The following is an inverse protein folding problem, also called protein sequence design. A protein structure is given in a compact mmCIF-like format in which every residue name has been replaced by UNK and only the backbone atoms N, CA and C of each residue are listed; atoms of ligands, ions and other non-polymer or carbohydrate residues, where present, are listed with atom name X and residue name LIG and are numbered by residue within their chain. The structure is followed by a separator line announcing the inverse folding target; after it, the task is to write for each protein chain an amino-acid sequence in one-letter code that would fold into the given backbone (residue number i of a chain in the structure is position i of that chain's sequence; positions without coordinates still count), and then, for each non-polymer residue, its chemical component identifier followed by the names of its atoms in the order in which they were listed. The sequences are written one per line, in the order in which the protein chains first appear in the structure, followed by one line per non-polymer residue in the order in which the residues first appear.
data_IF_346480575238
#
_entry.id   IF_346480575238
#
_cell.length_a   1.000
_cell.length_b   1.000
_cell.length_c   1.000
_cell.angle_alpha   90.00
_cell.angle_beta   90.00
_cell.angle_gamma   90.00
#
_symmetry.space_group_name_H-M   'P 1'
#
loop_
_entity.id
_entity.type
_entity.pdbx_description
1 polymer ?
#
# COMPACT_ATOMS: atom_id res chain seq x y z
N UNK A 1 -6.20 16.28 16.87
CA UNK A 1 -5.81 14.82 15.95
C UNK A 1 -6.78 14.50 15.95
N UNK A 2 -6.19 14.44 14.19
CA UNK A 2 -7.18 13.27 13.20
C UNK A 2 -7.19 12.33 13.28
N UNK A 3 -8.15 11.73 12.32
CA UNK A 3 -7.69 10.35 11.59
C UNK A 3 -7.39 10.28 10.16
N UNK A 4 -6.36 10.08 9.94
CA UNK A 4 -5.86 9.91 8.71
C UNK A 4 -5.99 8.02 7.62
N UNK A 5 -6.60 8.33 6.40
CA UNK A 5 -6.66 6.77 6.10
C UNK A 5 -5.47 6.94 5.06
N UNK A 6 -4.88 5.51 4.75
CA UNK A 6 -4.20 5.33 4.07
C UNK A 6 -4.62 3.85 3.09
N UNK A 7 -4.83 3.45 1.74
CA UNK A 7 -5.37 2.51 0.69
C UNK A 7 -4.64 1.98 0.16
N UNK A 8 -3.40 0.91 0.60
CA UNK A 8 -2.79 -0.15 -0.13
C UNK A 8 -3.39 -1.42 0.15
N UNK A 9 -3.78 -2.07 -0.99
CA UNK A 9 -4.16 -3.87 -1.25
C UNK A 9 -2.97 -4.87 -1.27
N UNK A 10 -1.97 -4.40 -2.12
CA UNK A 10 -1.22 -5.42 -2.57
C UNK A 10 -0.83 -5.40 -4.31
N UNK A 11 -0.26 -5.89 -5.04
CA UNK A 11 0.94 -7.25 -4.40
C UNK A 11 1.98 -7.09 -3.67
N UNK A 12 2.54 -8.04 -3.27
CA UNK A 12 4.05 -7.95 -2.23
C UNK A 12 4.50 -6.21 -2.81
N UNK A 13 4.97 -6.42 -4.31
CA UNK A 13 6.03 -5.64 -4.93
C UNK A 13 5.36 -4.18 -4.98
N UNK A 14 4.10 -4.23 -5.06
CA UNK A 14 3.07 -2.79 -5.22
C UNK A 14 3.28 -2.34 -3.46
N UNK A 15 3.02 -3.29 -2.67
CA UNK A 15 3.28 -2.73 -1.01
C UNK A 15 4.54 -2.38 -0.54
N UNK A 16 5.68 -3.16 -1.32
CA UNK A 16 6.90 -2.74 -1.26
C UNK A 16 7.46 -1.19 -1.60
N UNK A 17 7.17 -1.08 -2.67
CA UNK A 17 6.94 0.47 -3.54
C UNK A 17 6.33 1.45 -2.62
N UNK A 18 4.91 1.24 -2.32
CA UNK A 18 4.36 2.24 -1.32
C UNK A 18 4.93 2.77 -0.14
N UNK A 19 6.08 1.56 0.28
CA UNK A 19 6.18 1.56 1.99
C UNK A 19 6.68 3.03 2.32
N UNK A 20 7.55 3.37 1.49
CA UNK A 20 7.86 5.15 1.40
C UNK A 20 7.21 6.01 1.49
N UNK A 21 6.27 6.20 0.50
CA UNK A 21 5.09 6.88 0.50
C UNK A 21 4.31 6.67 2.06
N UNK A 22 3.86 5.77 2.57
CA UNK A 22 3.35 5.26 3.76
C UNK A 22 4.23 6.08 4.80
N UNK A 23 5.31 5.94 5.14
CA UNK A 23 6.03 6.60 5.82
C UNK A 23 6.00 8.23 5.79
N UNK A 24 6.25 8.83 4.57
CA UNK A 24 6.14 10.35 4.10
C UNK A 24 4.81 10.82 4.87
N UNK A 25 3.63 10.04 4.53
CA UNK A 25 2.37 10.37 4.87
C UNK A 25 2.25 10.09 6.38
N UNK A 26 2.87 9.30 6.95
CA UNK A 26 2.85 9.05 8.66
C UNK A 26 3.75 9.80 9.48
N UNK A 27 4.63 10.52 9.08
CA UNK A 27 5.86 11.11 9.53
C UNK A 27 5.22 13.02 9.43
N UNK A 28 4.83 13.08 8.49
CA UNK A 28 3.91 14.47 7.84
C UNK A 28 2.74 14.38 8.86
N UNK A 29 1.80 13.35 9.32
CA UNK A 29 0.87 13.28 10.10
C UNK A 29 1.16 12.64 11.53
N UNK A 30 2.58 13.23 12.16
CA UNK A 30 3.19 12.78 13.06
C UNK A 30 2.21 13.33 14.54
N UNK A 31 1.21 13.97 13.94
CA UNK A 31 0.33 14.38 15.62
C UNK A 31 -1.07 13.79 15.45
N UNK A 32 -1.02 12.98 14.04
CA UNK A 32 -2.48 12.34 14.00
C UNK A 32 -2.56 10.98 13.87
N UNK A 33 -3.48 10.16 13.81
CA UNK A 33 -3.87 9.07 14.04
C UNK A 33 -3.53 8.36 12.30
N UNK A 34 -2.79 7.81 12.28
CA UNK A 34 -2.39 6.92 10.72
C UNK A 34 -3.02 5.57 10.59
N UNK A 35 -4.34 5.60 9.62
CA UNK A 35 -5.08 3.84 9.26
C UNK A 35 -4.43 3.73 8.54
N UNK A 36 -4.00 2.22 7.90
CA UNK A 36 -4.03 1.70 6.61
C UNK A 36 -5.01 0.65 6.43
N UNK A 37 -5.82 0.86 5.45
CA UNK A 37 -6.71 -0.28 4.78
C UNK A 37 -5.85 -0.98 3.77
N UNK A 38 -5.64 -2.41 4.15
CA UNK A 38 -5.25 -3.47 3.48
C UNK A 38 -5.63 -5.30 3.26
N UNK A 39 -4.82 -5.70 2.58
CA UNK A 39 -5.59 -7.02 2.61
C UNK A 39 -4.99 -8.28 3.41
N UNK A 40 -6.17 -9.09 4.06
CA UNK A 40 -5.34 -10.28 4.97
C UNK A 40 -3.79 -10.90 4.35
N UNK A 41 -2.76 -10.93 3.38
CA UNK A 41 -1.80 -11.44 3.36
C UNK A 41 -0.70 -9.73 4.01
N UNK A 42 -1.26 -9.02 3.73
CA UNK A 42 -0.60 -7.98 4.48
C UNK A 42 -1.06 -7.22 5.33
N UNK A 43 -1.90 -7.50 6.00
CA UNK A 43 -2.80 -7.09 7.74
C UNK A 43 -1.17 -7.45 8.54
N UNK A 44 -0.97 -8.80 8.48
CA UNK A 44 0.08 -9.14 9.49
C UNK A 44 1.27 -8.42 9.48
N UNK A 45 2.02 -8.47 8.00
CA UNK A 45 3.33 -7.60 7.61
C UNK A 45 2.91 -5.93 8.16
N UNK A 46 2.41 -5.69 8.56
CA UNK A 46 1.95 -4.11 9.21
C UNK A 46 1.68 -4.21 10.12
N UNK A 47 1.15 -5.23 10.56
CA UNK A 47 1.08 -4.83 12.66
C UNK A 47 2.22 -4.51 13.05
N UNK A 48 3.68 -4.65 12.93
CA UNK A 48 4.87 -4.56 13.04
C UNK A 48 4.87 -2.69 12.62
N UNK A 49 4.38 -2.27 12.14
CA UNK A 49 4.88 -1.02 11.24
C UNK A 49 4.68 0.24 12.92
N UNK A 50 5.90 1.11 12.83
CA UNK A 50 5.89 2.13 14.02
C UNK A 50 4.96 3.01 13.40
N UNK A 51 5.03 3.48 12.37
CA UNK A 51 4.38 4.76 11.47
C UNK A 51 2.83 4.96 11.99
N UNK A 52 2.16 3.29 11.95
CA UNK A 52 0.32 3.07 11.99
C UNK A 52 -0.04 2.91 13.49
N UNK A 53 -1.14 3.30 13.77
CA UNK A 53 -1.63 3.71 14.58
C UNK A 53 -2.78 1.68 15.12
N UNK A 54 -2.92 1.93 13.68
CA UNK A 54 -4.03 0.60 13.57
C UNK A 54 -3.99 0.01 12.11
N UNK A 55 -4.19 -1.12 11.32
CA UNK A 55 -4.75 -1.43 10.68
C UNK A 55 -5.91 -2.01 10.55
N UNK A 56 -6.74 -1.64 8.97
CA UNK A 56 -7.96 -1.87 8.68
C UNK A 56 -8.07 -3.17 7.67
N UNK A 57 -8.42 -4.14 7.94
CA UNK A 57 -8.45 -5.50 6.98
C UNK A 57 -9.94 -5.42 5.82
N UNK A 58 -9.57 -5.38 5.38
CA UNK A 58 -10.33 -5.34 3.43
C UNK A 58 -10.16 -6.79 3.12
N UNK A 59 -11.45 -7.32 3.32
CA UNK A 59 -11.56 -9.38 2.85
C UNK A 59 -11.27 -9.46 1.15
N UNK A 60 -11.66 -7.91 0.55
CA UNK A 60 -11.70 -7.55 -0.69
C UNK A 60 -12.89 -9.09 -1.30
N UNK A 61 -13.86 -9.09 -0.74
CA UNK A 61 -15.26 -9.99 -1.06
C UNK A 61 -16.02 -9.26 -2.40
N UNK A 62 -17.33 -9.82 -2.67
CA UNK A 62 -17.39 -9.03 -3.94
C UNK A 62 -18.16 -8.05 -3.74
N UNK A 63 -18.36 -6.80 -5.03
CA UNK A 63 -18.96 -5.69 -4.52
C UNK A 63 -20.29 -5.17 -4.66
N UNK A 64 -20.98 -6.74 -4.86
CA UNK A 64 -22.36 -6.88 -4.24
C UNK A 64 -22.17 -7.31 -3.36
N UNK A 65 -21.72 -7.98 -2.65
CA UNK A 65 -21.86 -8.25 -0.88
C UNK A 65 -21.99 -6.93 -0.17
N UNK A 66 -23.32 -6.78 0.23
CA UNK A 66 -24.16 -5.97 0.32
C UNK A 66 -24.08 -5.82 2.21
N UNK A 67 -23.63 -7.01 2.09
CA UNK A 67 -23.60 -6.70 4.23
C UNK A 67 -22.13 -6.87 4.33
N UNK A 68 -21.17 -7.02 3.37
CA UNK A 68 -19.67 -7.01 3.63
C UNK A 68 -19.48 -5.77 3.59
N UNK A 69 -20.16 -4.91 2.51
CA UNK A 69 -19.78 -3.69 2.55
C UNK A 69 -20.54 -2.41 3.74
N UNK A 70 -21.39 -3.10 4.12
CA UNK A 70 -22.30 -2.58 5.33
C UNK A 70 -21.35 -2.48 6.39
N UNK A 71 -20.62 -3.67 6.45
CA UNK A 71 -19.88 -3.65 7.54
C UNK A 71 -18.41 -3.16 7.96
N UNK A 72 -17.80 -3.39 6.36
CA UNK A 72 -16.90 -2.09 6.08
C UNK A 72 -16.88 -0.83 6.14
N UNK A 73 -18.37 -0.17 5.89
CA UNK A 73 -18.33 1.39 6.10
C UNK A 73 -18.79 1.32 7.54
N UNK A 74 -19.20 0.30 8.19
CA UNK A 74 -19.29 0.97 9.76
C UNK A 74 -18.24 0.89 10.41
N UNK A 75 -17.11 0.41 10.04
CA UNK A 75 -15.35 -0.06 10.43
C UNK A 75 -15.20 1.76 9.74
N UNK A 76 -14.92 1.72 8.65
CA UNK A 76 -14.74 3.37 8.18
C UNK A 76 -15.03 4.66 9.22
N UNK A 77 -16.32 4.70 9.31
CA UNK A 77 -17.65 5.46 9.92
C UNK A 77 -17.33 5.88 11.24
N UNK A 78 -16.82 4.60 11.76
CA UNK A 78 -16.17 4.87 13.51
C UNK A 78 -15.24 5.62 13.64
N UNK A 79 -14.14 5.70 12.71
CA UNK A 79 -12.95 6.21 12.76
C UNK A 79 -13.31 7.94 12.03
N UNK A 80 -13.88 8.56 11.79
CA UNK A 80 -14.31 9.59 11.35
C UNK A 80 -13.07 10.40 10.37
N UNK A 81 -12.86 9.54 9.38
CA UNK A 81 -11.10 10.20 8.82
C UNK A 81 -11.68 11.63 8.21
N UNK A 82 -10.73 12.70 8.18
CA UNK A 82 -10.64 13.57 7.59
C UNK A 82 -9.60 13.31 6.41
N UNK A 83 -9.10 12.67 5.96
CA UNK A 83 -8.21 13.13 4.73
C UNK A 83 -7.90 11.18 4.60
N UNK A 84 -8.17 11.13 3.30
CA UNK A 84 -7.65 9.58 2.85
C UNK A 84 -6.73 9.58 1.62
N UNK A 85 -5.86 8.48 1.74
CA UNK A 85 -4.42 8.93 0.72
C UNK A 85 -4.95 7.34 0.16
N UNK A 86 -5.42 7.15 -0.88
CA UNK A 86 -5.31 6.34 -2.19
C UNK A 86 -3.93 5.68 -2.74
N UNK A 87 -3.63 5.10 -2.23
CA UNK A 87 -1.86 4.66 -2.83
C UNK A 87 -2.75 3.21 -3.54
N UNK A 88 -3.83 2.78 -3.50
CA UNK A 88 -4.09 1.60 -4.75
C UNK A 88 -4.69 2.60 -5.70
N UNK A 89 -4.89 3.55 -6.01
CA UNK A 89 -5.58 3.98 -7.40
C UNK A 89 -6.55 2.87 -8.26
N UNK A 90 -6.99 2.01 -7.80
CA UNK A 90 -8.33 1.30 -8.69
C UNK A 90 -9.63 1.25 -9.13
N UNK A 91 -10.12 0.41 -9.94
CA UNK A 91 -11.43 1.23 -10.11
C UNK A 91 -12.33 0.25 -8.52
N UNK A 92 -11.64 -0.50 -7.79
CA UNK A 92 -12.16 -0.90 -6.69
C UNK A 92 -11.90 0.66 -5.46
N UNK A 93 -11.09 0.90 -5.52
CA UNK A 93 -10.76 1.79 -4.71
C UNK A 93 -12.09 3.57 -4.90
N UNK A 94 -11.55 3.96 -6.14
CA UNK A 94 -13.11 4.48 -6.94
C UNK A 94 -14.18 4.15 -6.38
N UNK A 95 -14.90 2.76 -6.22
CA UNK A 95 -15.89 2.75 -5.77
C UNK A 95 -16.26 2.80 -4.46
N UNK A 96 -14.97 2.14 -3.62
CA UNK A 96 -15.09 2.71 -2.01
C UNK A 96 -15.29 3.96 -1.57
N UNK A 97 -14.54 4.48 -2.67
CA UNK A 97 -14.77 6.50 -2.34
C UNK A 97 -16.22 6.60 -2.51
N UNK A 98 -17.08 5.90 -3.23
CA UNK A 98 -18.68 6.38 -3.66
C UNK A 98 -19.65 5.84 -2.45
N UNK A 99 -19.18 4.84 -2.39
CA UNK A 99 -20.19 3.87 -1.46
C UNK A 99 -19.99 4.34 -0.23
N UNK A 100 -18.24 3.90 0.72
CA UNK A 100 -18.18 3.85 1.77
C UNK A 100 -17.97 5.19 2.07
N UNK A 101 -17.88 6.67 1.61
CA UNK A 101 -18.04 7.25 1.72
C UNK A 101 -18.82 8.55 1.44
N UNK A 102 -20.60 7.97 1.47
CA UNK A 102 -21.30 8.30 1.34
C UNK A 102 -21.36 10.57 1.33
N UNK A 103 -21.01 10.88 2.53
CA UNK A 103 -21.12 12.41 2.65
C UNK A 103 -19.48 12.96 2.49
N UNK A 104 -18.75 12.65 1.77
CA UNK A 104 -17.06 12.94 1.43
C UNK A 104 -16.93 14.31 1.15
N UNK A 105 -18.11 14.91 1.04
CA UNK A 105 -17.64 16.74 0.84
C UNK A 105 -16.56 17.29 2.19
N UNK A 106 -16.41 16.76 2.76
CA UNK A 106 -15.46 17.37 4.38
C UNK A 106 -14.23 16.65 4.36
N UNK A 107 -14.05 15.11 3.20
CA UNK A 107 -13.41 14.85 3.84
C UNK A 107 -12.10 14.82 1.82
N UNK A 108 -10.94 15.20 2.70
CA UNK A 108 -9.66 15.52 1.50
C UNK A 108 -9.83 14.27 0.88
N UNK A 109 -9.71 13.82 -0.02
CA UNK A 109 -9.11 12.87 -1.13
C UNK A 109 -8.22 12.91 -1.83
N UNK A 110 -7.02 11.98 -1.62
CA UNK A 110 -5.73 12.34 -2.24
C UNK A 110 -5.63 11.30 -3.20
N UNK A 111 -5.88 10.77 -4.36
CA UNK A 111 -5.50 9.87 -5.49
C UNK A 111 -4.86 10.34 -7.10
N UNK A 112 -4.30 9.50 -7.52
CA UNK A 112 -4.07 9.90 -8.61
C UNK A 112 -5.24 10.72 -10.00
N UNK A 113 -6.33 10.38 -9.76
CA UNK A 113 -7.06 11.21 -10.35
C UNK A 113 -7.42 12.31 -9.73
N UNK A 114 -7.39 12.63 -8.36
CA UNK A 114 -7.51 14.07 -7.82
C UNK A 114 -5.97 14.75 -7.67
N UNK A 115 -5.02 14.50 -7.97
CA UNK A 115 -3.73 14.84 -8.06
C UNK A 115 -2.69 15.15 -9.65
N UNK A 116 -4.18 14.57 -10.69
CA UNK A 116 -3.54 14.45 -12.27
C UNK A 116 -3.12 16.09 -12.47
N UNK A 117 -1.98 15.76 -13.07
CA UNK A 117 -1.34 16.91 -13.66
C UNK A 117 -2.40 17.91 -14.98
N UNK A 118 -2.42 18.94 -14.59
CA UNK A 118 -3.09 19.19 -15.82
C UNK A 118 -2.53 19.30 -17.06
N UNK A 119 -3.96 18.73 -18.41
CA UNK A 119 -3.62 18.38 -19.07
C UNK A 119 -2.78 17.47 -20.16
N UNK A 120 -2.35 16.32 -19.07
CA UNK A 120 -2.12 15.12 -18.77
C UNK A 120 -3.33 14.01 -19.07
N UNK A 121 -3.70 13.36 -19.56
CA UNK A 121 -4.51 12.34 -19.58
C UNK A 121 -3.98 10.97 -18.51
N UNK A 122 -5.44 10.68 -17.73
CA UNK A 122 -4.60 9.55 -16.85
C UNK A 122 -3.87 8.00 -17.49
N UNK A 123 -4.18 7.71 -18.18
CA UNK A 123 -3.83 6.83 -19.13
C UNK A 123 -2.20 6.92 -19.87
N UNK A 124 -2.00 8.35 -19.71
CA UNK A 124 -0.52 8.73 -19.72
C UNK A 124 0.10 8.99 -18.73
N UNK A 125 -0.55 9.76 -17.57
CA UNK A 125 0.21 9.61 -16.37
C UNK A 125 0.47 8.20 -15.98
N UNK A 126 -0.53 7.46 -16.01
CA UNK A 126 -0.04 5.72 -15.20
C UNK A 126 1.12 4.92 -15.87
N UNK A 127 1.54 5.47 -17.16
CA UNK A 127 2.93 5.34 -17.71
C UNK A 127 4.22 5.67 -16.99
N UNK A 128 4.19 6.43 -16.15
CA UNK A 128 5.15 6.78 -15.32
C UNK A 128 5.46 5.76 -14.09
N UNK A 129 6.73 5.63 -14.06
CA UNK A 129 7.27 4.60 -12.51
C UNK A 129 6.04 4.87 -11.80
N UNK A 130 5.84 3.61 -11.11
CA UNK A 130 5.20 3.91 -10.00
C UNK A 130 5.76 5.13 -8.64
N UNK A 131 6.64 4.84 -8.08
CA UNK A 131 7.22 5.99 -7.64
C UNK A 131 6.94 7.48 -7.87
N UNK A 132 7.12 7.57 -8.76
CA UNK A 132 7.60 8.76 -9.43
C UNK A 132 5.42 9.56 -9.18
N UNK A 133 4.92 8.85 -9.31
CA UNK A 133 3.36 8.58 -9.24
C UNK A 133 3.24 9.36 -8.01
N UNK A 134 3.61 7.95 -7.16
CA UNK A 134 3.14 8.29 -5.44
C UNK A 134 3.84 9.86 -5.22
N UNK A 135 5.41 9.83 -5.78
CA UNK A 135 5.73 11.33 -5.19
C UNK A 135 5.14 12.23 -5.93
N UNK A 136 4.46 12.31 -6.91
CA UNK A 136 3.67 13.91 -7.33
C UNK A 136 2.16 13.50 -6.76
N UNK A 137 1.57 12.47 -6.65
CA UNK A 137 0.64 12.86 -5.29
C UNK A 137 0.59 13.40 -4.33
N UNK A 138 1.96 12.91 -3.59
CA UNK A 138 1.52 13.72 -1.83
C UNK A 138 2.72 14.88 -2.14
N UNK A 139 3.36 15.18 -2.96
CA UNK A 139 3.70 16.81 -3.28
C UNK A 139 2.62 17.54 -3.23
N UNK A 140 1.57 16.85 -4.73
CA UNK A 140 0.55 17.76 -5.37
C UNK A 140 -0.28 18.26 -3.74
N UNK A 141 -0.25 16.70 -2.62
CA UNK A 141 -1.23 17.19 -1.36
C UNK A 141 -0.29 17.88 -0.45
N UNK A 142 0.54 18.11 -0.29
CA UNK A 142 1.35 19.03 0.65
C UNK A 142 1.99 18.46 1.44
N UNK A 143 2.55 17.10 1.08
CA UNK A 143 4.02 16.18 1.61
C UNK A 143 5.08 16.46 0.99
N UNK A 144 5.91 16.93 1.88
CA UNK A 144 7.70 16.91 1.29
C UNK A 144 7.85 15.21 1.51
N UNK A 145 8.63 14.58 0.25
CA UNK A 145 8.57 13.24 -0.19
C UNK A 145 10.24 13.18 0.50
N UNK A 146 10.31 12.13 1.06
CA UNK A 146 11.98 12.08 1.72
C UNK A 146 12.37 10.39 1.37
N UNK A 147 11.13 9.42 1.70
CA UNK A 147 10.99 8.46 1.87
C UNK A 147 10.73 7.48 0.52
N UNK A 148 9.63 8.09 -0.21
CA UNK A 148 9.09 7.98 -1.52
C UNK A 148 9.92 6.98 -1.74
N UNK A 149 10.83 7.44 -2.62
CA UNK A 149 12.50 6.78 -3.65
C UNK A 149 13.18 6.11 -3.01
N UNK A 150 12.53 5.73 -1.47
CA UNK A 150 14.00 4.84 -0.79
C UNK A 150 13.08 3.78 0.17
N UNK A 151 11.99 2.68 -0.76
CA UNK A 151 11.42 2.07 0.04
C UNK A 151 11.44 1.32 1.23
N UNK A 152 11.96 1.44 2.94
CA UNK A 152 12.33 0.54 3.49
C UNK A 152 11.69 -0.30 4.17
N UNK A 153 11.52 -1.63 4.70
CA UNK A 153 11.13 -2.87 5.75
C UNK A 153 11.94 -3.04 6.42
N UNK A 154 12.98 -2.39 7.28
CA UNK A 154 13.51 -2.72 8.68
C UNK A 154 12.69 -2.87 9.70
N UNK A 155 11.76 -2.42 9.83
CA UNK A 155 10.72 -2.87 11.00
C UNK A 155 10.41 -3.93 10.97
N UNK A 156 9.89 -4.20 9.73
CA UNK A 156 9.41 -5.65 9.62
C UNK A 156 10.70 -6.87 9.73
N UNK A 157 11.70 -6.44 10.21
CA UNK A 157 12.49 -7.75 10.14
C UNK A 157 12.34 -8.57 11.39
N UNK A 158 12.74 -9.55 11.13
CA UNK A 158 12.38 -10.78 12.16
C UNK A 158 13.89 -11.88 12.20
N UNK A 159 13.72 -11.87 13.53
CA UNK A 159 14.69 -13.08 14.21
C UNK A 159 14.99 -14.45 12.91
N UNK A 160 15.71 -14.71 12.37
CA UNK A 160 15.47 -15.95 11.59
C UNK A 160 16.54 -17.03 11.77
N UNK A 161 17.57 -17.16 13.19
CA UNK A 161 18.00 -17.95 13.44
C UNK A 161 17.22 -19.29 13.74
N UNK A 162 16.15 -19.62 14.26
CA UNK A 162 15.70 -20.96 13.92
C UNK A 162 15.53 -21.49 12.48
N UNK A 163 15.69 -20.98 11.69
CA UNK A 163 15.75 -21.13 10.19
C UNK A 163 16.96 -21.38 9.92
N UNK A 164 17.92 -20.80 10.50
CA UNK A 164 19.24 -20.69 10.36
C UNK A 164 19.87 -22.24 10.59
N UNK A 165 19.43 -22.55 11.96
CA UNK A 165 19.52 -23.58 12.62
C UNK A 165 18.84 -24.85 12.03
N UNK A 166 17.71 -24.56 11.60
CA UNK A 166 16.57 -25.66 11.10
C UNK A 166 18.02 -26.44 9.51
N UNK A 167 17.98 -25.37 9.00
CA UNK A 167 18.67 -25.50 7.19
C UNK A 167 20.56 -25.84 7.61
N UNK A 168 20.94 -25.49 8.89
CA UNK A 168 22.32 -25.05 8.84
C UNK A 168 22.77 -24.50 8.05
N UNK A 169 22.26 -22.82 7.61
CA UNK A 169 22.70 -22.08 7.24
C UNK A 169 23.84 -21.14 7.77
N UNK A 170 25.00 -21.22 7.10
CA UNK A 170 25.96 -20.27 7.46
C UNK A 170 25.99 -18.98 6.47
N UNK A 171 26.48 -19.31 5.30
CA UNK A 171 26.13 -18.36 4.43
C UNK A 171 25.64 -18.77 3.48
N UNK A 172 24.15 -17.87 2.66
CA UNK A 172 23.54 -18.47 2.06
C UNK A 172 23.32 -17.06 1.10
N UNK A 173 22.75 -17.31 0.06
CA UNK A 173 21.65 -16.40 -0.72
C UNK A 173 20.69 -17.21 -1.42
N UNK A 174 19.64 -16.06 -1.19
CA UNK A 174 18.20 -16.18 -1.38
C UNK A 174 18.13 -16.46 -2.67
N UNK A 175 17.51 -17.06 -3.63
CA UNK A 175 16.69 -16.99 -5.43
C UNK A 175 15.47 -17.02 -4.96
N UNK A 176 14.60 -16.53 -6.02
CA UNK A 176 13.27 -16.10 -5.95
C UNK A 176 13.21 -16.53 -7.95
N UNK A 177 13.19 -18.09 -7.77
CA UNK A 177 13.16 -18.42 -9.50
C UNK A 177 11.58 -18.21 -9.66
N UNK A 178 10.32 -17.45 -9.00
CA UNK A 178 8.89 -17.88 -9.68
C UNK A 178 8.30 -16.57 -9.50
N UNK A 179 7.06 -16.37 -10.33
CA UNK A 179 6.89 -15.48 -10.76
C UNK A 179 5.56 -15.94 -11.05
N UNK A 180 4.59 -14.71 -10.58
CA UNK A 180 2.75 -15.20 -11.25
C UNK A 180 2.71 -15.45 -12.69
N UNK A 181 1.83 -16.95 -12.65
CA UNK A 181 1.93 -17.64 -14.48
C UNK A 181 1.12 -16.71 -14.81
N UNK A 182 1.00 -15.41 -15.03
CA UNK A 182 0.15 -14.47 -16.32
C UNK A 182 1.69 -13.59 -16.56
N UNK A 183 2.66 -13.25 -15.85
CA UNK A 183 3.83 -12.72 -15.72
C UNK A 183 5.41 -13.53 -16.41
N UNK A 184 4.89 -14.54 -16.95
CA UNK A 184 6.38 -15.79 -17.11
C UNK A 184 7.59 -15.38 -17.80
N UNK A 185 6.83 -13.99 -18.24
CA UNK A 185 7.97 -13.30 -19.04
C UNK A 185 9.28 -12.53 -18.11
N UNK A 186 8.79 -12.62 -16.76
CA UNK A 186 9.80 -12.01 -15.42
C UNK A 186 10.43 -13.30 -15.13
N UNK A 187 10.23 -14.12 -15.22
CA UNK A 187 10.97 -15.53 -15.08
C UNK A 187 12.24 -15.77 -15.78
N UNK A 188 13.77 -15.39 -14.91
CA UNK A 188 15.00 -15.66 -15.54
C UNK A 188 15.19 -16.77 -15.44
N UNK A 189 15.46 -17.51 -17.35
CA UNK A 189 15.91 -18.48 -17.78
C UNK A 189 16.94 -19.15 -17.18
N UNK A 190 17.90 -18.54 -16.54
CA UNK A 190 19.01 -18.76 -16.28
C UNK A 190 19.50 -19.54 -15.06
N UNK A 191 18.38 -19.42 -14.41
CA UNK A 191 18.72 -20.05 -12.53
C UNK A 191 19.37 -21.53 -12.69
N UNK A 192 19.04 -21.91 -13.44
CA UNK A 192 19.54 -23.35 -13.25
C UNK A 192 20.80 -23.37 -13.28
N UNK A 193 21.61 -22.80 -14.48
CA UNK A 193 22.94 -22.85 -14.62
C UNK A 193 23.87 -21.72 -13.96
N UNK A 194 22.97 -21.04 -12.93
CA UNK A 194 23.40 -20.20 -11.76
C UNK A 194 23.58 -20.83 -10.38
N UNK A 195 22.96 -22.40 -10.42
CA UNK A 195 22.73 -23.26 -9.13
C UNK A 195 23.63 -24.11 -9.27
N UNK A 196 24.49 -24.73 -10.65
CA UNK A 196 25.22 -25.83 -10.95
C UNK A 196 26.97 -25.22 -10.58
#
# INVERSE_FOLDING_TARGET
MSNILIIKHGSLGDIAQASGAIQDISEYHSNDDVYLLTTKPYFELFKSNPYLKAIILDKRLSRFNLIYLFTLMRVIKKYKFVKVFDLQNSSRTNFYKRILFPNANHIIWSSSDTTLPKDISKKEFDKNPVLDRFKHQLETSGIKTNNVMKPDFNWACQNIDEIKHKYKLNKYIILFPFCSPHLAIKKWPHYNKFID
#
